data_IF_045768441952
#
_entry.id   IF_045768441952
#
_cell.length_a   1.000
_cell.length_b   1.000
_cell.length_c   1.000
_cell.angle_alpha   90.00
_cell.angle_beta   90.00
_cell.angle_gamma   90.00
#
_symmetry.space_group_name_H-M   'P 1'
#
loop_
_entity.id
_entity.type
_entity.pdbx_description
1 polymer ?
#
# COMPACT_ATOMS: atom_id res chain seq x y z
N UNK A 1 -8.20 6.39 15.41
CA UNK A 1 -7.19 6.88 15.15
C UNK A 1 -6.96 7.08 14.02
N UNK A 2 -7.19 8.74 13.05
CA UNK A 2 -7.31 9.15 11.86
C UNK A 2 -5.15 9.32 11.49
N UNK A 3 -5.00 7.58 11.48
CA UNK A 3 -3.54 7.71 10.64
C UNK A 3 -3.05 7.97 9.34
N UNK A 4 -3.47 7.74 8.34
CA UNK A 4 -3.20 7.35 6.91
C UNK A 4 -5.10 7.62 5.83
N UNK A 5 -6.13 7.72 6.47
CA UNK A 5 -7.32 7.54 5.96
C UNK A 5 -7.13 8.56 4.63
N UNK A 6 -6.77 9.68 4.87
CA UNK A 6 -6.98 10.34 3.62
C UNK A 6 -6.20 10.30 2.89
N UNK A 7 -4.98 9.89 2.80
CA UNK A 7 -3.98 9.46 1.82
C UNK A 7 -4.27 8.47 0.62
N UNK A 8 -4.82 7.18 2.09
CA UNK A 8 -6.20 6.20 1.23
C UNK A 8 -6.98 6.14 0.57
N UNK A 9 -7.65 7.31 1.08
CA UNK A 9 -8.86 7.73 0.04
C UNK A 9 -8.40 8.40 -1.42
N UNK A 10 -6.78 9.22 -0.87
CA UNK A 10 -6.77 10.04 -2.49
C UNK A 10 -6.21 9.03 -3.35
N UNK A 11 -5.32 7.93 -3.00
CA UNK A 11 -4.76 6.81 -3.13
C UNK A 11 -6.13 5.96 -3.97
N UNK A 12 -7.10 5.88 -3.65
CA UNK A 12 -8.49 4.90 -4.24
C UNK A 12 -8.97 6.27 -5.54
N UNK A 13 -9.05 7.31 -5.27
CA UNK A 13 -9.92 8.24 -6.22
C UNK A 13 -8.67 7.84 -7.65
N UNK A 14 -7.46 8.03 -7.38
CA UNK A 14 -6.38 8.32 -8.22
C UNK A 14 -6.65 7.01 -9.02
N UNK A 15 -6.53 5.86 -8.51
CA UNK A 15 -6.27 4.74 -8.93
C UNK A 15 -7.66 4.14 -9.48
N UNK A 16 -8.85 4.52 -9.20
CA UNK A 16 -9.78 4.22 -9.92
C UNK A 16 -10.39 5.60 -10.70
N UNK A 17 -10.40 6.39 -11.24
CA UNK A 17 -10.05 7.58 -12.37
C UNK A 17 -9.38 7.34 -12.99
N UNK A 18 -8.17 7.28 -12.51
CA UNK A 18 -6.89 7.46 -13.59
C UNK A 18 -5.87 6.43 -13.41
N UNK A 19 -6.18 5.57 -13.70
CA UNK A 19 -5.57 4.02 -13.19
C UNK A 19 -3.61 4.21 -13.78
N UNK A 20 -3.71 4.91 -14.71
CA UNK A 20 -2.26 5.22 -15.76
C UNK A 20 -1.40 6.08 -14.65
N UNK A 21 -2.02 6.80 -13.54
CA UNK A 21 -1.24 7.90 -12.65
C UNK A 21 -0.75 7.14 -11.79
N UNK A 22 -2.10 6.51 -11.33
CA UNK A 22 -1.53 5.60 -10.14
C UNK A 22 -0.48 5.09 -9.81
N UNK A 23 0.34 4.53 -10.54
CA UNK A 23 1.81 4.20 -9.71
C UNK A 23 2.82 5.14 -9.31
N UNK A 24 2.96 6.26 -10.39
CA UNK A 24 4.05 7.34 -10.58
C UNK A 24 3.87 8.22 -9.26
N UNK A 25 1.82 8.29 -9.10
CA UNK A 25 1.62 8.93 -7.37
C UNK A 25 1.98 8.54 -6.65
N UNK A 26 1.95 7.14 -6.23
CA UNK A 26 1.65 6.06 -5.05
C UNK A 26 3.54 5.94 -5.09
N UNK A 27 4.25 5.94 -5.43
CA UNK A 27 5.58 6.24 -5.41
C UNK A 27 6.24 7.54 -4.70
N UNK A 28 5.60 8.91 -5.67
CA UNK A 28 6.03 10.14 -4.87
C UNK A 28 4.76 10.59 -3.35
N UNK A 29 4.14 9.29 -2.98
CA UNK A 29 3.23 10.10 -2.10
C UNK A 29 3.99 8.54 -0.99
N UNK A 30 4.49 7.74 -1.51
CA UNK A 30 5.70 6.77 -0.72
C UNK A 30 6.92 7.64 -0.09
N UNK A 31 7.38 8.27 -1.51
CA UNK A 31 8.57 9.04 -0.47
C UNK A 31 8.14 9.99 0.05
N UNK A 32 6.86 11.23 -0.27
CA UNK A 32 7.16 11.89 0.40
C UNK A 32 6.46 11.78 2.07
N UNK A 33 5.71 10.27 2.28
CA UNK A 33 6.02 9.76 3.97
C UNK A 33 7.07 9.52 4.06
N UNK A 34 7.76 8.54 3.42
CA UNK A 34 8.92 7.85 4.21
C UNK A 34 10.38 8.06 3.96
N UNK A 35 10.57 9.09 2.92
CA UNK A 35 12.06 9.75 2.62
C UNK A 35 12.08 11.48 3.37
N UNK A 36 10.97 11.79 3.16
CA UNK A 36 11.13 13.36 3.15
C UNK A 36 9.94 13.93 4.39
N UNK A 37 9.41 12.58 5.42
CA UNK A 37 8.96 12.80 6.43
C UNK A 37 7.76 13.68 6.65
N UNK A 38 6.73 13.82 5.24
CA UNK A 38 5.70 14.44 4.95
C UNK A 38 4.67 14.15 6.14
N UNK A 39 3.71 14.97 6.23
CA UNK A 39 2.52 14.97 6.97
C UNK A 39 0.81 14.39 5.70
N UNK A 40 1.26 13.03 5.88
CA UNK A 40 0.04 12.66 4.82
C UNK A 40 -1.39 12.81 5.62
N UNK A 41 -2.06 14.03 6.52
CA UNK A 41 -2.88 14.00 6.79
C UNK A 41 -3.05 15.50 6.32
N UNK A 42 -2.54 15.92 5.91
CA UNK A 42 -2.64 17.64 5.53
C UNK A 42 -3.04 17.13 4.00
N UNK A 43 -4.21 17.91 3.52
CA UNK A 43 -4.56 18.07 2.29
C UNK A 43 -4.00 18.93 1.22
N UNK A 44 -3.43 20.49 2.20
CA UNK A 44 -2.50 21.20 1.26
C UNK A 44 -1.24 20.60 0.61
N UNK A 45 -0.65 19.32 1.70
CA UNK A 45 0.63 18.94 1.85
C UNK A 45 0.60 17.66 0.60
N UNK A 46 -0.96 17.04 0.48
CA UNK A 46 -1.02 15.71 -0.39
C UNK A 46 -0.87 16.55 -2.01
N UNK A 47 -2.07 18.01 -1.60
CA UNK A 47 -2.39 18.82 -2.98
C UNK A 47 -0.89 18.98 -3.77
N UNK A 48 0.38 19.30 -3.29
CA UNK A 48 1.10 19.78 -3.50
C UNK A 48 1.97 17.89 -4.70
N UNK A 49 2.12 17.05 -3.58
CA UNK A 49 2.33 15.82 -4.31
C UNK A 49 1.25 15.62 -5.22
N UNK A 50 -0.22 15.54 -5.64
CA UNK A 50 -0.76 15.93 -6.42
C UNK A 50 -0.31 16.57 -7.61
N UNK A 51 -0.27 17.81 -7.53
CA UNK A 51 0.26 18.37 -8.45
C UNK A 51 1.63 17.82 -9.26
N UNK A 52 2.47 17.95 -8.47
CA UNK A 52 3.93 17.31 -8.69
C UNK A 52 4.15 16.12 -10.03
N UNK A 53 2.62 15.35 -9.12
CA UNK A 53 2.15 14.32 -10.33
C UNK A 53 1.30 14.66 -11.28
N UNK A 54 1.41 15.35 -12.17
CA UNK A 54 0.20 16.05 -12.94
C UNK A 54 -0.96 15.54 -12.81
N UNK A 55 -1.44 15.89 -11.45
CA UNK A 55 -2.58 15.42 -11.31
C UNK A 55 -3.61 16.82 -10.79
N UNK A 56 -4.86 16.83 -11.34
CA UNK A 56 -5.74 18.03 -10.25
C UNK A 56 -6.38 17.81 -9.39
N UNK A 57 -5.88 18.53 -7.94
CA UNK A 57 -5.82 17.50 -6.51
C UNK A 57 -7.50 18.51 -6.80
N UNK A 58 -8.31 18.95 -7.13
CA UNK A 58 -9.38 19.97 -7.15
C UNK A 58 -10.47 18.91 -7.16
N UNK A 59 -10.34 18.17 -8.32
CA UNK A 59 -10.39 16.83 -9.27
C UNK A 59 -10.70 15.65 -7.63
N UNK A 60 -9.73 15.15 -7.58
CA UNK A 60 -9.18 14.26 -6.52
C UNK A 60 -9.93 14.60 -5.18
N UNK A 61 -9.65 15.53 -4.92
CA UNK A 61 -10.31 15.45 -3.50
C UNK A 61 -12.59 15.88 -3.97
N UNK A 62 -12.94 16.50 -4.57
CA UNK A 62 -13.83 16.25 -5.17
C UNK A 62 -14.55 14.86 -4.91
N UNK A 63 -13.58 13.90 -5.41
CA UNK A 63 -14.09 12.49 -5.43
C UNK A 63 -13.56 11.88 -4.35
N UNK A 64 -12.68 12.22 -3.36
CA UNK A 64 -12.67 12.22 -1.77
C UNK A 64 -13.84 12.66 -0.84
N UNK A 65 -14.33 13.92 -1.07
CA UNK A 65 -15.52 14.38 -0.53
C UNK A 65 -16.40 13.61 -0.88
N UNK A 66 -17.01 12.95 -2.14
CA UNK A 66 -18.03 12.26 -1.76
C UNK A 66 -18.57 10.77 -1.19
N UNK A 67 -17.54 10.33 -1.05
CA UNK A 67 -17.12 9.18 0.04
C UNK A 67 -17.07 8.43 -0.38
N UNK A 68 -16.99 8.11 -1.75
CA UNK A 68 -17.19 6.42 -2.91
C UNK A 68 -15.67 5.84 -2.50
N UNK A 69 -14.23 7.18 -2.24
CA UNK A 69 -13.07 6.12 -2.11
C UNK A 69 -13.29 5.84 -0.41
N UNK A 70 -13.97 5.85 0.58
CA UNK A 70 -13.65 5.78 1.65
C UNK A 70 -14.71 4.27 2.15
N UNK A 71 -16.34 4.29 1.07
CA UNK A 71 -16.90 3.17 0.88
C UNK A 71 -16.12 2.00 -0.06
N UNK A 72 -15.21 1.89 -0.93
CA UNK A 72 -14.42 1.34 -1.62
C UNK A 72 -13.21 0.38 -0.38
N UNK A 73 -12.79 1.35 0.36
CA UNK A 73 -11.97 0.81 1.17
C UNK A 73 -12.18 -0.18 2.30
N UNK A 74 -14.23 0.26 2.36
CA UNK A 74 -14.38 -0.18 3.55
C UNK A 74 -14.69 -2.08 3.06
N UNK A 75 -15.59 -1.58 1.63
CA UNK A 75 -15.90 -2.83 0.79
C UNK A 75 -14.97 -3.88 0.49
N UNK A 76 -13.66 -3.54 0.49
CA UNK A 76 -12.12 -3.95 -0.06
C UNK A 76 -11.63 -4.70 1.69
N UNK A 77 -11.57 -3.90 2.28
CA UNK A 77 -11.05 -4.00 3.98
C UNK A 77 -12.00 -5.54 4.09
N UNK A 78 -13.28 -5.43 4.10
CA UNK A 78 -14.34 -6.40 4.17
C UNK A 78 -14.36 -7.76 3.64
N UNK A 79 -14.37 -7.53 2.33
CA UNK A 79 -13.91 -8.98 0.90
C UNK A 79 -12.48 -9.18 1.71
N UNK A 80 -11.29 -8.92 1.79
CA UNK A 80 -10.30 -9.50 2.06
C UNK A 80 -9.95 -10.11 3.58
N UNK A 81 -10.56 -9.50 4.73
CA UNK A 81 -10.57 -10.09 5.75
C UNK A 81 -11.90 -11.38 6.10
N UNK A 82 -12.90 -11.40 5.24
CA UNK A 82 -13.39 -12.41 4.99
C UNK A 82 -13.00 -13.57 4.31
N UNK A 83 -12.24 -13.33 2.91
CA UNK A 83 -12.35 -14.65 2.26
C UNK A 83 -10.92 -15.04 2.46
N UNK A 84 -9.92 -14.19 2.60
CA UNK A 84 -8.50 -14.29 3.24
C UNK A 84 -7.69 -14.65 4.90
N UNK A 85 -9.05 -13.83 5.73
CA UNK A 85 -8.58 -13.60 6.50
C UNK A 85 -7.33 -12.71 7.10
N UNK A 86 -7.49 -11.66 5.95
CA UNK A 86 -6.20 -10.61 6.39
C UNK A 86 -6.94 -9.84 7.62
N UNK A 87 -5.96 -9.94 8.62
CA UNK A 87 -5.96 -8.95 9.76
C UNK A 87 -4.48 -8.08 9.77
N UNK A 88 -3.40 -7.81 8.77
CA UNK A 88 -2.39 -6.94 8.90
C UNK A 88 -2.23 -6.89 7.57
N UNK A 89 -0.77 -5.79 7.24
CA UNK A 89 -0.25 -5.61 6.40
C UNK A 89 1.45 -5.61 6.49
N UNK A 90 1.76 -6.04 5.87
CA UNK A 90 1.59 -6.28 4.21
C UNK A 90 1.14 -7.73 4.09
N UNK A 91 0.54 -7.99 3.36
CA UNK A 91 -0.20 -9.69 3.13
C UNK A 91 -0.05 -9.74 1.49
N UNK A 92 0.43 -10.74 1.09
CA UNK A 92 0.68 -11.38 -0.38
C UNK A 92 -0.69 -12.35 -0.59
N UNK A 93 -1.10 -11.85 -1.51
CA UNK A 93 -2.18 -13.10 -2.04
C UNK A 93 -1.91 -13.48 -3.40
N UNK A 94 -1.75 -14.33 -3.40
CA UNK A 94 -1.68 -15.40 -5.10
C UNK A 94 -2.19 -16.32 -5.29
N UNK A 95 -3.18 -16.42 -6.04
CA UNK A 95 -4.69 -17.57 -6.29
C UNK A 95 -5.60 -17.56 -4.76
N UNK A 96 -5.43 -18.22 -4.29
CA UNK A 96 -6.31 -18.72 -2.86
C UNK A 96 -5.51 -18.64 -1.69
N UNK A 97 -4.18 -18.31 -1.83
CA UNK A 97 -3.23 -18.45 -1.04
C UNK A 97 -2.95 -16.96 -0.32
N UNK A 98 -3.05 -16.30 1.08
CA UNK A 98 -2.71 -15.64 1.73
C UNK A 98 -1.78 -15.27 2.55
N UNK A 99 -0.72 -14.67 2.41
CA UNK A 99 0.40 -14.60 3.66
C UNK A 99 1.18 -13.46 4.00
N UNK A 100 1.25 -13.50 5.43
CA UNK A 100 1.33 -12.07 5.85
C UNK A 100 2.78 -12.22 5.99
N UNK A 101 3.68 -10.99 5.50
CA UNK A 101 5.27 -10.87 5.12
C UNK A 101 5.45 -9.64 6.51
N UNK A 102 6.56 -10.31 7.07
CA UNK A 102 7.23 -9.15 7.82
C UNK A 102 8.73 -8.89 7.37
N UNK A 103 9.23 -7.88 6.87
CA UNK A 103 10.93 -8.00 6.42
C UNK A 103 11.45 -7.26 7.67
N UNK A 104 12.60 -7.80 8.27
CA UNK A 104 12.94 -7.29 9.40
C UNK A 104 14.09 -5.85 9.06
N UNK A 105 14.75 -5.70 7.64
CA UNK A 105 15.02 -4.55 7.28
C UNK A 105 14.96 -4.24 5.88
N UNK A 106 14.97 -2.88 5.83
CA UNK A 106 14.57 -2.37 3.96
C UNK A 106 16.47 -2.97 2.97
N UNK A 107 15.65 -2.63 1.65
CA UNK A 107 16.68 -2.94 0.52
C UNK A 107 17.46 -1.97 0.70
N UNK A 108 17.89 -0.57 1.23
CA UNK A 108 18.30 0.97 0.82
C UNK A 108 19.02 1.02 -0.27
N UNK A 109 18.40 0.76 -1.06
CA UNK A 109 18.48 1.39 -2.38
C UNK A 109 18.97 -0.18 -3.52
N UNK A 110 19.30 -1.01 -2.75
CA UNK A 110 19.81 -2.25 -3.26
C UNK A 110 18.56 -2.73 -4.13
N UNK A 111 18.34 -2.34 -5.22
CA UNK A 111 17.02 -3.12 -6.47
C UNK A 111 17.33 -4.94 -6.77
N UNK A 112 18.35 -5.56 -6.49
CA UNK A 112 18.62 -6.59 -6.72
C UNK A 112 17.91 -7.32 -5.63
N UNK A 113 18.75 -7.00 -4.39
CA UNK A 113 18.10 -7.47 -3.18
C UNK A 113 16.56 -7.61 -2.79
N UNK A 114 16.15 -6.20 -3.52
CA UNK A 114 14.47 -5.90 -3.28
C UNK A 114 14.12 -7.15 -3.93
N UNK A 115 14.16 -7.14 -5.08
CA UNK A 115 13.64 -8.21 -6.77
C UNK A 115 13.67 -9.27 -5.43
N UNK A 116 14.95 -9.53 -5.28
CA UNK A 116 15.14 -11.00 -4.93
C UNK A 116 14.40 -11.46 -3.55
N UNK A 117 13.98 -10.49 -2.76
CA UNK A 117 13.42 -10.66 -1.75
C UNK A 117 11.67 -11.10 -2.18
N UNK A 118 11.30 -10.24 -2.81
CA UNK A 118 9.79 -10.51 -3.84
C UNK A 118 9.86 -11.59 -4.32
N UNK A 119 11.00 -11.84 -5.21
CA UNK A 119 10.96 -13.46 -5.85
C UNK A 119 10.58 -14.74 -4.62
N UNK A 120 11.78 -14.46 -3.48
CA UNK A 120 11.75 -15.35 -2.17
C UNK A 120 10.49 -15.78 -1.39
N UNK A 121 9.53 -14.23 -1.07
CA UNK A 121 8.01 -14.54 -1.25
C UNK A 121 7.53 -15.39 -1.74
N UNK A 122 7.32 -14.84 -2.93
CA UNK A 122 6.56 -15.58 -4.05
C UNK A 122 6.63 -17.17 -4.28
N UNK A 123 8.33 -17.46 -4.32
CA UNK A 123 8.32 -18.93 -4.16
C UNK A 123 7.70 -19.47 -3.09
N UNK A 124 7.69 -19.10 -1.54
CA UNK A 124 7.46 -19.67 -0.40
C UNK A 124 6.01 -19.99 -0.63
N UNK A 125 5.30 -18.86 -0.95
CA UNK A 125 4.18 -19.24 -1.31
C UNK A 125 3.39 -20.12 -1.88
N UNK A 126 4.24 -20.65 -2.96
CA UNK A 126 3.52 -21.69 -4.11
C UNK A 126 4.58 -23.24 -3.36
N UNK A 127 5.28 -23.07 -2.35
CA UNK A 127 5.74 -23.83 -1.82
C UNK A 127 4.39 -24.99 -1.09
N UNK A 128 4.25 -26.23 -1.21
CA UNK A 128 3.14 -26.79 -0.74
C UNK A 128 2.83 -27.25 0.46
N UNK A 129 4.60 -27.59 1.05
CA UNK A 129 4.75 -28.23 2.25
C UNK A 129 5.55 -27.60 3.19
N UNK A 130 5.73 -25.85 2.90
CA UNK A 130 5.96 -24.83 3.99
C UNK A 130 4.48 -24.47 4.43
N UNK A 131 4.40 -24.51 5.43
CA UNK A 131 3.20 -23.54 6.22
C UNK A 131 3.64 -22.64 6.97
N UNK A 132 4.48 -22.72 7.86
CA UNK A 132 5.35 -21.08 8.50
C UNK A 132 6.53 -21.33 8.93
N UNK A 133 7.50 -20.16 8.19
CA UNK A 133 8.52 -19.90 8.78
C UNK A 133 8.83 -18.57 9.08
N UNK A 134 9.34 -18.50 10.74
CA UNK A 134 9.29 -17.79 11.55
C UNK A 134 10.69 -17.46 12.51
N UNK A 135 11.01 -16.13 12.41
CA UNK A 135 11.99 -16.24 13.78
C UNK A 135 11.10 -16.43 15.05
N UNK A 136 12.36 -16.92 15.92
CA UNK A 136 11.96 -17.08 17.56
C UNK A 136 12.16 -16.06 17.83
N UNK A 137 13.08 -15.19 17.95
CA UNK A 137 13.43 -13.83 18.16
C UNK A 137 13.40 -12.70 17.24
N UNK A 138 13.16 -11.60 17.52
CA UNK A 138 13.56 -10.91 16.63
C UNK A 138 14.59 -10.49 16.61
N UNK A 139 15.88 -10.61 15.18
CA UNK A 139 16.83 -9.87 15.31
C UNK A 139 16.97 -8.19 15.85
N UNK A 140 17.92 -8.20 16.45
CA UNK A 140 18.59 -6.21 17.03
C UNK A 140 19.02 -5.67 16.16
#
# INVERSE_FOLDING_TARGET
SDSGLLALQVGIAVRDNQPHAFVPFHHAMYEFKHALGGNIRDRAAIANVLTGSGLDPAAVFAEVDSGRPLATIAAEHQRYATSHHVWGVPVFIVDDKAVFVRLLDRAEGDEALAIHTIERILDNIDWPILNEFKHTSVPR
#
